data_IF_106448519875
#
_entry.id   IF_106448519875
#
_cell.length_a   1.000
_cell.length_b   1.000
_cell.length_c   1.000
_cell.angle_alpha   90.00
_cell.angle_beta   90.00
_cell.angle_gamma   90.00
#
_symmetry.space_group_name_H-M   'P 1'
#
loop_
_entity.id
_entity.type
_entity.pdbx_description
1 polymer ?
#
# COMPACT_ATOMS: atom_id res chain seq x y z
N UNK A 1 -10.74 0.11 -2.99
CA UNK A 1 -10.11 0.38 -4.55
C UNK A 1 -9.06 -0.73 -4.51
N UNK A 2 -9.35 -1.04 -5.60
CA UNK A 2 -7.70 -2.59 -5.92
C UNK A 2 -7.75 -2.27 -7.12
N UNK A 3 -6.22 -2.01 -7.66
CA UNK A 3 -5.48 -1.37 -9.30
C UNK A 3 -4.36 -2.15 -9.48
N UNK A 4 -4.13 -2.78 -10.57
CA UNK A 4 -2.89 -3.10 -10.79
C UNK A 4 -2.34 -2.98 -12.19
N UNK A 5 -1.04 -3.14 -12.41
CA UNK A 5 -0.95 -2.95 -14.02
C UNK A 5 -0.60 -4.68 -14.44
N UNK A 6 -0.70 -5.16 -15.37
CA UNK A 6 -0.50 -6.36 -15.74
C UNK A 6 0.84 -6.98 -15.90
N UNK A 7 2.03 -6.35 -15.43
CA UNK A 7 3.15 -6.92 -14.66
C UNK A 7 3.32 -7.49 -13.46
N UNK A 8 2.39 -7.09 -12.48
CA UNK A 8 2.48 -7.49 -11.41
C UNK A 8 0.93 -8.53 -11.21
N UNK A 9 -0.11 -8.09 -11.79
CA UNK A 9 -1.23 -9.04 -12.24
C UNK A 9 0.08 -10.74 -12.68
N UNK A 10 0.55 -10.48 -13.28
CA UNK A 10 1.36 -11.50 -13.49
C UNK A 10 2.22 -12.07 -12.77
N UNK A 11 3.20 -11.48 -12.04
CA UNK A 11 3.58 -11.78 -10.71
C UNK A 11 2.94 -12.22 -9.35
N UNK A 12 1.79 -11.88 -9.37
CA UNK A 12 0.83 -12.39 -8.28
C UNK A 12 0.63 -13.67 -8.63
N UNK A 13 -0.38 -14.08 -10.27
CA UNK A 13 -0.27 -15.27 -10.99
C UNK A 13 0.74 -16.37 -10.61
N UNK A 14 1.91 -16.39 -10.82
CA UNK A 14 2.96 -16.96 -10.75
C UNK A 14 3.50 -17.30 -9.50
N UNK A 15 2.90 -16.31 -8.55
CA UNK A 15 3.35 -16.42 -7.13
C UNK A 15 2.72 -17.79 -6.21
N UNK A 16 3.69 -18.69 -5.86
CA UNK A 16 3.03 -19.25 -4.59
C UNK A 16 3.40 -19.14 -3.35
N UNK A 17 2.07 -18.21 -2.67
CA UNK A 17 2.42 -17.82 -1.52
C UNK A 17 3.22 -18.96 -0.33
N UNK A 18 4.33 -18.02 0.00
CA UNK A 18 5.35 -19.12 0.93
C UNK A 18 5.65 -18.70 2.08
N UNK A 19 5.43 -17.22 2.94
CA UNK A 19 5.37 -16.36 3.79
C UNK A 19 4.37 -16.68 4.00
N UNK A 20 3.99 -17.13 5.48
CA UNK A 20 3.07 -17.10 6.72
C UNK A 20 2.84 -16.31 7.40
N UNK A 21 3.80 -15.19 8.04
CA UNK A 21 3.81 -14.94 9.04
C UNK A 21 5.01 -13.06 8.45
N UNK A 22 4.31 -12.19 8.98
CA UNK A 22 5.61 -11.12 8.91
C UNK A 22 6.74 -11.24 9.59
N UNK A 23 7.71 -10.67 9.25
CA UNK A 23 8.94 -10.47 10.01
C UNK A 23 8.44 -9.44 11.23
N UNK A 24 9.43 -9.91 12.36
CA UNK A 24 9.26 -8.87 13.46
C UNK A 24 9.73 -7.66 12.96
N UNK A 25 10.54 -7.31 12.36
CA UNK A 25 11.39 -6.07 11.83
C UNK A 25 10.53 -4.85 10.92
N UNK A 26 9.63 -5.37 10.16
CA UNK A 26 8.48 -5.29 9.21
C UNK A 26 7.22 -4.92 10.16
N UNK A 27 7.06 -6.01 11.22
CA UNK A 27 5.83 -5.90 12.19
C UNK A 27 6.03 -5.21 13.19
N UNK A 28 7.46 -4.43 13.62
CA UNK A 28 7.38 -3.23 14.72
C UNK A 28 7.29 -2.21 13.70
N UNK A 29 6.79 -1.55 12.81
CA UNK A 29 6.91 -0.86 12.31
C UNK A 29 5.10 -0.29 12.33
N UNK A 30 4.42 -1.24 12.52
CA UNK A 30 3.23 -1.31 12.40
C UNK A 30 2.68 -0.90 14.17
N UNK A 31 3.79 -1.45 14.38
CA UNK A 31 3.30 -2.04 15.87
C UNK A 31 3.58 -0.67 16.64
N UNK A 32 4.35 0.15 16.31
CA UNK A 32 4.42 1.54 16.66
C UNK A 32 3.35 2.46 16.54
N UNK A 33 2.35 2.35 15.46
CA UNK A 33 1.36 2.29 15.44
C UNK A 33 1.15 4.33 14.39
N UNK A 34 0.42 4.48 14.41
CA UNK A 34 0.87 6.20 13.38
C UNK A 34 0.54 6.95 14.09
N UNK A 35 1.10 8.48 14.05
CA UNK A 35 1.07 9.90 14.21
C UNK A 35 0.52 10.38 12.93
N UNK A 36 -0.47 11.83 13.57
CA UNK A 36 -0.55 13.07 12.68
C UNK A 36 0.43 14.33 12.46
N UNK A 37 0.95 14.18 11.48
CA UNK A 37 1.84 15.56 11.42
C UNK A 37 1.14 16.38 10.09
N UNK A 38 0.57 18.15 10.73
CA UNK A 38 0.54 18.88 9.74
C UNK A 38 -0.83 18.15 8.92
N UNK A 39 -1.64 17.23 9.39
CA UNK A 39 -2.69 17.03 8.75
C UNK A 39 -2.53 15.96 7.73
N UNK A 40 -1.06 15.04 7.90
CA UNK A 40 -0.63 13.72 7.25
C UNK A 40 -0.62 12.42 8.55
N UNK A 41 -0.82 12.00 7.87
CA UNK A 41 -0.63 10.65 8.89
C UNK A 41 0.44 9.40 7.95
N UNK A 42 1.32 9.62 9.35
CA UNK A 42 2.61 8.85 8.87
C UNK A 42 2.99 7.70 9.68
N UNK A 43 3.23 6.51 9.44
CA UNK A 43 3.99 5.19 10.66
C UNK A 43 4.98 5.86 11.66
N UNK A 44 4.92 6.02 12.96
CA UNK A 44 5.65 6.59 14.13
C UNK A 44 7.30 6.19 13.54
N UNK A 45 6.88 4.99 13.76
CA UNK A 45 8.37 4.11 13.36
C UNK A 45 9.31 4.83 12.33
N UNK A 46 8.83 6.00 11.20
CA UNK A 46 9.46 6.77 10.16
C UNK A 46 9.11 8.07 10.40
N UNK A 47 8.28 8.43 11.32
CA UNK A 47 8.48 9.53 11.53
C UNK A 47 9.48 10.58 12.42
N UNK A 48 10.23 9.79 12.87
CA UNK A 48 11.02 10.03 14.58
C UNK A 48 12.21 10.15 13.51
N UNK A 49 12.53 9.91 12.19
CA UNK A 49 14.03 10.02 12.10
C UNK A 49 13.84 11.90 11.98
N UNK A 50 14.87 12.10 12.19
CA UNK A 50 15.10 13.70 12.04
C UNK A 50 15.59 14.39 10.64
N UNK A 51 14.34 14.20 10.01
CA UNK A 51 14.51 14.88 8.53
C UNK A 51 14.20 16.12 8.53
N UNK A 52 15.49 16.43 7.88
CA UNK A 52 14.57 18.36 7.77
C UNK A 52 14.05 18.63 6.62
N UNK A 53 12.56 18.31 6.20
CA UNK A 53 11.81 18.38 5.16
C UNK A 53 10.80 18.46 5.28
N UNK A 54 9.70 19.68 5.03
CA UNK A 54 8.74 20.07 5.76
C UNK A 54 7.39 19.68 4.11
N UNK A 55 6.52 19.95 4.68
CA UNK A 55 5.58 20.04 3.81
C UNK A 55 5.66 20.77 2.55
N UNK A 56 6.01 21.89 2.56
CA UNK A 56 5.69 22.99 1.89
C UNK A 56 6.65 22.56 0.78
N UNK A 57 7.81 21.77 0.80
CA UNK A 57 8.58 21.29 -0.87
C UNK A 57 7.74 20.06 -1.08
N UNK A 58 6.86 19.91 -1.05
CA UNK A 58 6.25 18.90 -1.66
C UNK A 58 5.06 19.50 -1.83
N UNK A 59 4.89 19.18 -3.46
CA UNK A 59 3.18 19.33 -4.52
C UNK A 59 2.20 19.02 -3.55
N UNK A 60 1.83 18.13 -2.82
CA UNK A 60 0.70 17.90 -1.93
C UNK A 60 0.98 17.23 -0.36
N UNK A 61 -0.05 16.45 0.50
CA UNK A 61 0.10 16.47 1.66
C UNK A 61 0.73 14.60 1.58
N UNK A 62 -0.23 14.19 -0.02
CA UNK A 62 0.22 12.77 -0.47
C UNK A 62 1.64 12.52 -0.64
N UNK A 63 2.14 13.42 -1.64
CA UNK A 63 3.79 13.47 -1.72
C UNK A 63 4.28 13.12 -0.64
N UNK A 64 4.21 14.18 0.49
CA UNK A 64 4.94 14.06 2.11
C UNK A 64 4.50 13.06 2.53
N UNK A 65 3.41 12.38 2.70
CA UNK A 65 3.04 10.74 3.12
C UNK A 65 3.82 9.79 2.59
N UNK A 66 3.70 9.97 0.92
CA UNK A 66 4.43 8.71 0.48
C UNK A 66 5.99 8.49 0.44
N UNK A 67 6.60 9.89 1.00
CA UNK A 67 8.27 9.69 1.22
C UNK A 67 8.10 9.55 2.36
N UNK A 68 7.98 10.00 3.66
CA UNK A 68 7.79 9.31 4.72
C UNK A 68 7.43 7.94 5.19
N UNK A 69 6.43 7.53 4.28
CA UNK A 69 5.92 6.39 4.68
C UNK A 69 6.10 5.38 3.57
N UNK A 70 7.43 5.19 3.34
CA UNK A 70 8.02 4.71 2.13
C UNK A 70 9.22 3.34 3.00
N UNK A 71 8.36 2.09 2.60
CA UNK A 71 9.29 1.00 3.23
C UNK A 71 9.79 0.55 2.27
N UNK A 72 11.24 -0.16 2.16
CA UNK A 72 11.98 -0.95 0.88
C UNK A 72 11.74 -2.67 1.91
N UNK A 73 11.11 -3.36 1.25
CA UNK A 73 10.69 -4.66 2.00
C UNK A 73 12.42 -5.51 1.85
N UNK A 74 12.62 -4.92 0.60
CA UNK A 74 14.13 -6.09 0.58
C UNK A 74 15.63 -5.27 1.63
N UNK A 75 14.95 -4.54 2.28
CA UNK A 75 16.03 -4.09 3.69
C UNK A 75 15.84 -4.92 4.58
N UNK A 76 14.85 -5.71 4.62
CA UNK A 76 14.42 -6.46 5.78
C UNK A 76 14.15 -8.22 5.67
N UNK A 77 14.48 -8.81 4.24
CA UNK A 77 14.33 -10.11 4.26
C UNK A 77 15.20 -10.19 2.99
N UNK A 78 15.73 -11.52 3.04
CA UNK A 78 16.45 -11.93 1.56
C UNK A 78 15.65 -12.69 0.33
N UNK A 79 14.66 -12.68 0.59
CA UNK A 79 13.74 -13.04 -0.21
C UNK A 79 12.20 -13.45 -0.18
N UNK A 80 11.24 -13.58 -1.08
CA UNK A 80 9.76 -13.31 -1.12
C UNK A 80 8.96 -11.72 -0.95
N UNK A 81 10.16 -10.98 -1.31
CA UNK A 81 9.63 -9.65 -1.07
C UNK A 81 8.25 -8.83 -1.53
N UNK A 82 7.73 -9.75 -2.55
CA UNK A 82 6.04 -9.48 -2.79
C UNK A 82 5.32 -10.04 -1.93
N UNK A 83 5.51 -11.60 -1.62
CA UNK A 83 4.74 -12.32 -0.11
C UNK A 83 4.63 -11.05 1.30
N UNK A 84 5.94 -10.68 1.11
CA UNK A 84 6.47 -10.32 2.91
C UNK A 84 5.46 -8.46 2.66
N UNK A 85 5.61 -8.09 1.01
CA UNK A 85 4.73 -6.93 1.54
C UNK A 85 3.60 -7.25 1.23
N UNK A 86 3.11 -7.78 0.89
CA UNK A 86 1.46 -8.24 0.77
C UNK A 86 0.86 -8.33 2.11
N UNK A 87 1.80 -9.22 3.04
CA UNK A 87 1.39 -9.40 4.86
C UNK A 87 1.54 -8.34 5.29
N UNK A 88 2.43 -7.49 4.89
CA UNK A 88 3.14 -6.01 5.63
C UNK A 88 1.69 -5.17 5.66
N UNK A 89 0.92 -4.98 4.02
CA UNK A 89 0.23 -4.36 3.52
C UNK A 89 -1.42 -5.11 4.20
N UNK A 90 -1.19 -6.01 4.59
CA UNK A 90 -2.51 -6.60 5.29
C UNK A 90 -2.79 -6.65 6.98
N UNK A 91 -1.42 -6.39 7.50
CA UNK A 91 -1.67 -6.30 8.79
C UNK A 91 -1.26 -4.79 9.24
N UNK A 92 -1.05 -3.62 8.42
CA UNK A 92 -1.03 -2.44 7.93
C UNK A 92 -2.87 -1.72 7.74
N UNK A 93 -3.34 -2.55 7.05
CA UNK A 93 -4.84 -2.01 6.71
C UNK A 93 -5.58 -2.41 8.14
N UNK A 94 -4.98 -3.74 8.84
CA UNK A 94 -6.18 -4.48 9.87
C UNK A 94 -5.89 -3.10 11.06
N UNK A 95 -5.06 -2.89 11.32
CA UNK A 95 -3.69 -1.64 12.35
C UNK A 95 -4.87 -0.46 12.19
N UNK A 96 -4.85 0.35 10.74
CA UNK A 96 -5.41 1.29 10.60
C UNK A 96 -7.19 1.56 11.22
N UNK A 97 -7.80 0.42 10.69
CA UNK A 97 -8.92 0.22 10.38
C UNK A 97 -9.43 -0.09 12.23
N UNK A 98 -8.44 -0.50 12.84
CA UNK A 98 -9.14 -0.59 14.12
C UNK A 98 -9.06 0.80 14.94
N UNK A 99 -8.18 1.45 14.57
CA UNK A 99 -8.38 2.94 15.03
C UNK A 99 -8.87 4.69 14.10
N UNK A 100 -9.24 4.03 12.99
CA UNK A 100 -9.65 5.14 11.88
C UNK A 100 -10.91 4.38 11.28
N UNK A 101 -12.33 4.84 11.60
CA UNK A 101 -12.65 3.59 11.17
C UNK A 101 -13.32 4.75 9.55
N UNK A 102 -13.63 6.20 9.52
CA UNK A 102 -14.22 6.84 8.92
C UNK A 102 -13.08 7.27 7.07
N UNK A 103 -11.88 6.75 7.65
CA UNK A 103 -10.72 6.98 7.22
C UNK A 103 -10.23 6.19 6.07
N UNK A 104 -10.15 6.33 4.77
CA UNK A 104 -9.51 5.30 3.92
C UNK A 104 -7.76 5.83 3.99
N UNK A 105 -6.69 4.51 3.55
CA UNK A 105 -5.66 4.80 3.61
C UNK A 105 -5.35 3.35 2.14
N UNK A 106 -4.51 4.16 0.78
CA UNK A 106 -4.35 3.44 -0.01
C UNK A 106 -2.76 3.21 0.46
N UNK A 107 -2.21 1.63 -0.12
CA UNK A 107 -1.09 1.10 -0.10
C UNK A 107 -0.68 0.99 -1.81
N UNK A 108 0.60 1.55 -2.11
CA UNK A 108 0.92 1.05 -3.27
C UNK A 108 2.37 0.49 -3.28
N UNK A 109 2.24 -0.69 -4.22
CA UNK A 109 3.27 -1.97 -3.85
C UNK A 109 3.92 -1.51 -5.25
N UNK A 110 5.42 -1.60 -5.46
CA UNK A 110 5.95 -1.65 -6.86
C UNK A 110 7.11 -1.81 -6.40
N UNK A 111 6.89 -3.02 -7.45
CA UNK A 111 8.40 -4.22 -7.48
C UNK A 111 8.90 -3.83 -8.82
N UNK A 112 10.40 -4.12 -8.43
CA UNK A 112 11.29 -4.03 -9.61
C UNK A 112 12.47 -5.31 -10.06
N UNK A 113 13.43 -5.02 -10.36
CA UNK A 113 14.73 -6.43 -10.38
C UNK A 113 15.41 -5.85 -9.10
N UNK A 114 15.30 -4.90 -8.20
CA UNK A 114 16.06 -4.89 -7.18
C UNK A 114 15.66 -5.45 -5.62
N UNK A 115 14.06 -4.73 -6.24
CA UNK A 115 13.26 -5.04 -4.48
C UNK A 115 12.09 -4.91 -4.84
N UNK A 116 11.15 -4.70 -3.62
CA UNK A 116 9.73 -4.39 -3.44
C UNK A 116 9.80 -2.65 -2.42
N UNK A 117 9.11 -2.09 -2.86
CA UNK A 117 8.85 -0.58 -1.99
C UNK A 117 6.59 -0.96 -2.17
N UNK A 118 7.37 -0.64 -0.31
CA UNK A 118 5.51 -0.69 -0.31
C UNK A 118 5.52 1.02 0.23
N UNK A 119 4.41 2.26 0.15
CA UNK A 119 4.06 3.36 0.17
C UNK A 119 2.81 3.33 0.98
N UNK A 120 2.59 3.99 1.89
CA UNK A 120 1.14 4.91 2.18
C UNK A 120 0.96 6.00 2.65
N UNK A 121 -0.23 6.29 2.00
CA UNK A 121 -0.99 7.44 2.32
C UNK A 121 -2.39 7.61 2.17
N UNK A 122 -3.32 8.74 2.98
CA UNK A 122 -4.25 9.10 3.45
C UNK A 122 -4.98 8.93 1.99
N UNK A 123 -6.33 8.51 1.74
CA UNK A 123 -6.96 9.02 0.38
C UNK A 123 -7.71 10.20 0.49
N UNK A 124 -6.96 10.44 -0.18
CA UNK A 124 -8.36 12.59 -0.38
C UNK A 124 -8.59 13.00 -1.66
N UNK A 125 -9.98 13.50 -1.78
CA UNK A 125 -10.34 14.40 -3.25
C UNK A 125 -9.46 14.91 -3.90
N UNK A 126 -8.56 14.25 -5.09
CA UNK A 126 -7.75 15.31 -6.33
C UNK A 126 -6.70 15.02 -5.46
N UNK A 127 -5.85 14.01 -5.10
CA UNK A 127 -4.71 13.70 -4.42
C UNK A 127 -4.25 12.24 -5.09
N UNK A 128 -3.27 11.87 -5.97
CA UNK A 128 -3.05 10.60 -6.06
C UNK A 128 -1.40 10.78 -5.89
N UNK A 129 -0.66 9.25 -5.87
CA UNK A 129 1.05 9.08 -5.86
C UNK A 129 0.73 9.03 -7.35
N UNK A 130 -0.55 7.95 -7.76
CA UNK A 130 0.27 7.15 -8.99
C UNK A 130 -1.12 7.91 -10.31
N UNK A 131 -0.48 7.82 -11.08
CA UNK A 131 -1.15 7.95 -12.62
C UNK A 131 -2.66 7.10 -12.93
N UNK A 132 -3.62 7.18 -13.30
CA UNK A 132 -4.66 7.25 -14.32
C UNK A 132 -4.75 5.64 -14.90
N UNK A 133 -2.91 5.76 -15.27
CA UNK A 133 -2.69 4.50 -16.35
C UNK A 133 -1.46 4.32 -15.99
N UNK A 134 -2.05 3.36 -15.24
CA UNK A 134 -0.97 2.15 -14.51
C UNK A 134 0.04 1.34 -15.27
N UNK A 135 -0.08 1.23 -16.69
CA UNK A 135 0.63 0.08 -17.63
C UNK A 135 1.46 1.46 -18.23
N UNK A 136 1.77 2.77 -17.82
CA UNK A 136 2.52 3.62 -18.39
C UNK A 136 4.16 3.21 -17.10
N UNK A 137 4.15 2.33 -16.24
CA UNK A 137 4.88 2.49 -15.23
C UNK A 137 5.33 0.88 -15.55
N UNK A 138 7.04 1.23 -15.57
CA UNK A 138 8.01 0.55 -15.85
C UNK A 138 7.86 -0.33 -14.76
N UNK A 139 8.13 -0.30 -13.81
CA UNK A 139 7.82 -1.32 -12.37
C UNK A 139 6.42 -2.15 -12.73
N UNK A 140 6.48 -3.48 -11.68
CA UNK A 140 5.33 -3.96 -11.57
C UNK A 140 4.40 -2.98 -10.44
N UNK A 141 3.21 -2.84 -10.62
CA UNK A 141 2.48 -2.08 -9.90
C UNK A 141 1.17 -2.39 -9.40
N UNK A 142 1.27 -2.31 -8.09
CA UNK A 142 -0.17 -2.57 -7.56
C UNK A 142 -0.79 -1.19 -6.76
N UNK A 143 -2.23 -0.91 -6.47
CA UNK A 143 -2.60 -0.08 -5.68
C UNK A 143 -3.61 -0.75 -4.82
N UNK A 144 -3.93 -0.41 -3.54
CA UNK A 144 -4.82 -1.12 -3.00
C UNK A 144 -5.20 -0.28 -1.69
N UNK A 145 -6.49 -0.01 -1.31
CA UNK A 145 -7.13 0.55 -0.42
C UNK A 145 -7.34 -0.03 0.63
N UNK A 146 -7.44 0.40 2.60
CA UNK A 146 -7.79 -0.48 3.33
C UNK A 146 -9.09 -0.91 3.87
N UNK A 147 -9.90 -1.24 2.57
CA UNK A 147 -11.35 -1.87 2.32
C UNK A 147 -11.00 -3.10 1.89
N UNK A 148 -10.12 -3.50 1.43
CA UNK A 148 -9.65 -4.75 0.25
C UNK A 148 -9.14 -5.50 1.26
N UNK A 149 -9.78 -6.95 0.87
CA UNK A 149 -8.79 -8.31 1.80
C UNK A 149 -7.66 -8.89 0.61
N UNK A 150 -6.12 -8.07 1.02
CA UNK A 150 -5.37 -8.76 0.16
C UNK A 150 -5.16 -10.05 0.31
N UNK A 151 -5.09 -10.65 1.72
CA UNK A 151 -5.39 -12.38 1.37
C UNK A 151 -6.01 -13.32 0.43
N UNK A 152 -7.26 -12.53 0.34
CA UNK A 152 -8.43 -13.36 -0.42
C UNK A 152 -8.06 -13.48 -2.20
N UNK A 153 -7.29 -12.03 -2.43
CA UNK A 153 -6.96 -11.84 -3.91
C UNK A 153 -5.30 -12.64 -4.34
N UNK A 154 -4.31 -12.76 -3.16
CA UNK A 154 -3.81 -13.69 -3.19
C UNK A 154 -3.56 -15.11 -3.15
N UNK A 155 -4.90 -15.56 -2.11
CA UNK A 155 -5.20 -17.00 -2.72
C UNK A 155 -5.81 -17.55 -3.06
N UNK A 156 -6.21 -17.17 -4.29
CA UNK A 156 -7.55 -17.25 -5.18
C UNK A 156 -6.60 -17.99 -6.53
N UNK A 157 -6.18 -19.07 -6.74
CA UNK A 157 -5.36 -19.84 -7.49
C UNK A 157 -6.45 -20.42 -8.76
N UNK A 158 -5.66 -19.20 -9.84
CA UNK A 158 -6.69 -19.22 -10.97
C UNK A 158 -7.63 -17.44 -11.18
N UNK A 159 -6.85 -16.77 -12.00
CA UNK A 159 -7.40 -15.21 -12.04
C UNK A 159 -8.61 -15.20 -11.95
N UNK A 160 -9.16 -14.67 -11.14
CA UNK A 160 -10.10 -14.26 -10.74
C UNK A 160 -10.24 -12.96 -11.29
N UNK A 161 -11.69 -12.94 -12.63
CA UNK A 161 -11.88 -11.81 -13.56
C UNK A 161 -13.06 -11.01 -12.31
N UNK A 162 -11.94 -10.22 -11.69
CA UNK A 162 -13.18 -8.88 -10.47
C UNK A 162 -14.08 -8.82 -11.89
N UNK A 163 -15.20 -9.38 -11.44
CA UNK A 163 -16.24 -9.09 -11.71
C UNK A 163 -16.95 -7.12 -11.63
N UNK A 164 -17.32 -5.85 -12.78
CA UNK A 164 -17.79 -4.80 -12.21
C UNK A 164 -18.88 -4.80 -11.56
N UNK A 165 -19.16 -5.37 -10.50
CA UNK A 165 -20.74 -5.02 -10.01
C UNK A 165 -20.34 -5.07 -8.41
N UNK A 166 -20.55 -3.56 -7.66
CA UNK A 166 -21.49 -2.74 -7.79
C UNK A 166 -21.41 -0.93 -7.60
N UNK A 167 -21.07 -0.38 -8.12
CA UNK A 167 -21.52 1.03 -7.87
C UNK A 167 -22.67 1.71 -9.35
N UNK A 168 -23.66 1.26 -8.73
CA UNK A 168 -24.90 1.82 -9.71
C UNK A 168 -26.30 1.68 -9.09
N UNK A 169 -26.41 2.16 -7.21
CA UNK A 169 -27.74 2.47 -7.18
C UNK A 169 -27.73 3.79 -5.89
N UNK A 170 -28.79 4.97 -6.11
CA UNK A 170 -28.77 6.16 -5.70
C UNK A 170 -27.59 7.52 -5.84
N UNK A 171 -28.21 8.20 -7.24
CA UNK A 171 -28.50 9.28 -6.71
C UNK A 171 -29.87 9.53 -7.00
N UNK A 172 -30.75 10.32 -6.03
CA UNK A 172 -31.93 11.10 -6.14
C UNK A 172 -31.80 12.47 -6.69
N UNK A 173 -32.33 12.74 -7.69
CA UNK A 173 -32.94 14.03 -8.08
C UNK A 173 -34.62 13.93 -8.61
#
# INVERSE_FOLDING_TARGET
MLRMNKKMSDLINDMSCKTKSLPADLSNYISMGFCKRNGCQLLAALSSKDVNVDLETFPDKTGYECFFNSVHIDDYVESNYLDNAFLFIDELFKAWRQHNKNELVNAIVSKDEFGVVVKFHLERIGESWVSDNLEKYEEAILIANSTVDLPSIISSPGGTQISPTIVEIMRPE
#
